data_IF_397601852012
#
_entry.id   IF_397601852012
#
_cell.length_a   1.000
_cell.length_b   1.000
_cell.length_c   1.000
_cell.angle_alpha   90.00
_cell.angle_beta   90.00
_cell.angle_gamma   90.00
#
_symmetry.space_group_name_H-M   'P 1'
#
loop_
_entity.id
_entity.type
_entity.pdbx_description
1 polymer ?
#
# COMPACT_ATOMS: atom_id res chain seq x y z
N UNK A 1 -7.00 12.87 1.20
CA UNK A 1 -6.56 11.77 1.79
C UNK A 1 -5.47 11.15 0.71
N UNK A 2 -4.15 10.43 1.60
CA UNK A 2 -3.09 9.76 1.32
C UNK A 2 -3.51 8.62 1.73
N UNK A 3 -3.22 7.74 0.37
CA UNK A 3 -3.47 6.54 0.82
C UNK A 3 -2.49 5.67 0.19
N UNK A 4 -1.84 4.40 0.95
CA UNK A 4 -0.57 3.24 0.39
C UNK A 4 -1.64 2.00 0.00
N UNK A 5 -2.05 1.50 -0.96
CA UNK A 5 -3.20 0.82 -1.42
C UNK A 5 -2.40 -0.76 -1.00
N UNK A 6 -3.61 -1.53 -0.48
CA UNK A 6 -3.62 -3.09 -0.01
C UNK A 6 -4.35 -3.25 -1.53
N UNK A 7 -4.16 -5.00 -1.62
CA UNK A 7 -4.83 -5.29 -2.65
C UNK A 7 -6.42 -6.00 -2.42
N UNK A 8 -6.17 -6.89 -1.21
CA UNK A 8 -7.79 -7.04 -0.68
C UNK A 8 -7.44 -7.37 1.01
N UNK A 9 -8.35 -7.43 2.02
CA UNK A 9 -8.19 -8.28 3.24
C UNK A 9 -8.15 -9.80 2.96
N UNK A 10 -8.48 -10.29 2.17
CA UNK A 10 -8.25 -11.44 1.24
C UNK A 10 -6.97 -12.10 1.10
N UNK A 11 -6.75 -11.54 0.25
CA UNK A 11 -4.82 -11.55 0.03
C UNK A 11 -3.75 -11.24 1.06
N UNK A 12 -4.35 -10.10 2.11
CA UNK A 12 -3.38 -10.34 3.03
C UNK A 12 -3.52 -11.34 3.81
N UNK A 13 -4.34 -11.87 4.44
CA UNK A 13 -4.56 -12.83 5.38
C UNK A 13 -4.29 -14.51 4.37
N UNK A 14 -4.49 -14.14 3.38
CA UNK A 14 -3.57 -15.58 2.61
C UNK A 14 -2.18 -15.15 2.55
N UNK A 15 -1.60 -14.43 2.57
CA UNK A 15 -0.29 -14.00 2.29
C UNK A 15 0.52 -14.35 3.90
N UNK A 16 -0.31 -13.99 4.55
CA UNK A 16 -0.18 -14.33 6.30
C UNK A 16 -0.29 -15.78 6.35
N UNK A 17 -0.83 -16.51 6.23
CA UNK A 17 -1.01 -17.67 6.57
C UNK A 17 -0.32 -18.38 5.74
N UNK A 18 0.18 -18.26 4.23
CA UNK A 18 1.25 -18.59 3.44
C UNK A 18 2.58 -18.65 4.40
N UNK A 19 3.03 -17.78 5.00
CA UNK A 19 4.10 -17.58 5.71
C UNK A 19 4.04 -17.94 6.72
N UNK A 20 3.16 -18.31 7.39
CA UNK A 20 3.04 -18.70 8.98
C UNK A 20 3.54 -20.43 9.18
N UNK A 21 4.17 -20.81 9.84
CA UNK A 21 4.66 -21.89 10.03
C UNK A 21 5.02 -21.77 11.69
N UNK A 22 4.52 -23.21 12.37
CA UNK A 22 4.34 -23.31 13.53
C UNK A 22 5.45 -23.96 13.71
N UNK A 23 6.20 -23.98 15.05
CA UNK A 23 6.95 -24.90 15.49
C UNK A 23 6.97 -25.79 17.23
N UNK A 24 6.74 -27.47 16.62
CA UNK A 24 6.38 -27.69 17.63
C UNK A 24 7.47 -28.71 17.99
N UNK A 25 7.97 -28.53 18.67
CA UNK A 25 9.31 -29.67 19.21
C UNK A 25 10.55 -29.61 18.45
N UNK A 26 10.71 -28.31 17.65
CA UNK A 26 11.98 -28.18 16.86
C UNK A 26 11.37 -28.41 15.49
N UNK A 27 10.49 -29.06 15.14
CA UNK A 27 10.14 -29.21 13.72
C UNK A 27 8.94 -28.30 13.44
N UNK A 28 9.54 -27.55 11.72
CA UNK A 28 8.08 -26.56 11.76
C UNK A 28 7.60 -27.80 10.41
N UNK A 29 6.05 -27.19 11.11
CA UNK A 29 4.84 -27.83 10.31
C UNK A 29 3.93 -26.48 9.35
N UNK A 30 3.61 -26.99 8.68
CA UNK A 30 2.97 -25.82 8.17
C UNK A 30 1.27 -26.36 8.51
N UNK A 31 0.70 -24.88 8.42
CA UNK A 31 -0.64 -24.69 9.60
C UNK A 31 -1.93 -25.77 8.74
N UNK A 32 -2.23 -26.82 9.89
CA UNK A 32 -3.15 -28.06 8.96
C UNK A 32 -4.47 -27.35 8.54
N UNK A 33 -5.08 -27.77 7.34
CA UNK A 33 -6.64 -26.54 6.97
C UNK A 33 -6.16 -25.32 5.97
N UNK A 34 -4.84 -25.03 6.04
CA UNK A 34 -4.74 -23.95 5.27
C UNK A 34 -6.29 -23.02 4.62
N UNK A 35 -6.32 -24.23 2.91
CA UNK A 35 -7.43 -23.97 2.80
C UNK A 35 -8.96 -23.62 2.87
N UNK A 36 -9.50 -24.60 3.77
CA UNK A 36 -10.15 -24.30 4.76
C UNK A 36 -10.75 -22.25 5.19
N UNK A 37 -9.16 -22.79 6.24
CA UNK A 37 -9.09 -21.28 6.91
C UNK A 37 -9.27 -20.25 6.22
N UNK A 38 -8.58 -20.30 4.69
CA UNK A 38 -8.51 -19.00 3.73
C UNK A 38 -10.18 -18.87 3.51
N UNK A 39 -10.34 -20.23 2.99
CA UNK A 39 -12.12 -19.68 2.39
C UNK A 39 -12.94 -19.11 3.58
N UNK A 40 -12.74 -19.33 4.53
CA UNK A 40 -13.76 -19.12 5.38
C UNK A 40 -13.09 -17.99 6.72
N UNK A 41 -12.35 -17.43 6.53
CA UNK A 41 -11.43 -16.23 7.74
C UNK A 41 -12.02 -15.57 7.91
N UNK A 42 -13.32 -14.66 7.26
CA UNK A 42 -14.35 -14.28 7.53
C UNK A 42 -15.68 -14.27 7.92
N UNK A 43 -15.73 -15.65 8.33
CA UNK A 43 -16.66 -16.49 9.09
C UNK A 43 -16.70 -16.15 10.81
N UNK A 44 -17.57 -15.77 11.72
CA UNK A 44 -17.22 -15.12 13.39
C UNK A 44 -16.35 -16.39 13.59
N UNK A 45 -16.63 -17.94 13.22
CA UNK A 45 -15.95 -19.34 13.87
C UNK A 45 -15.39 -19.48 13.78
N UNK A 46 -14.60 -19.44 12.50
CA UNK A 46 -13.12 -19.52 11.79
C UNK A 46 -12.14 -18.31 11.83
N UNK A 47 -12.48 -16.60 12.13
CA UNK A 47 -11.97 -15.70 13.06
C UNK A 47 -11.40 -15.84 14.24
N UNK A 48 -12.30 -17.04 15.23
CA UNK A 48 -12.37 -16.98 16.50
C UNK A 48 -10.58 -17.79 16.68
N UNK A 49 -10.60 -19.08 15.91
CA UNK A 49 -10.07 -19.75 15.76
C UNK A 49 -8.59 -19.79 14.94
N UNK A 50 -8.73 -18.80 13.78
CA UNK A 50 -7.52 -17.93 13.15
C UNK A 50 -6.83 -17.01 14.57
N UNK A 51 -7.73 -16.21 14.90
CA UNK A 51 -7.14 -15.77 16.12
C UNK A 51 -6.11 -16.19 17.45
N UNK A 52 -6.92 -17.92 17.76
CA UNK A 52 -6.33 -18.68 18.79
C UNK A 52 -5.49 -18.89 18.03
N UNK A 53 -4.83 -19.33 16.78
CA UNK A 53 -3.33 -19.77 16.30
C UNK A 53 -2.58 -18.38 15.96
N UNK A 54 -3.10 -17.40 15.49
CA UNK A 54 -2.20 -16.11 15.90
C UNK A 54 -1.36 -15.87 17.19
N UNK A 55 -2.72 -15.77 18.44
CA UNK A 55 -1.77 -16.05 19.58
C UNK A 55 -1.30 -16.24 20.07
N UNK A 56 -1.36 -17.77 19.80
CA UNK A 56 -0.34 -19.13 20.15
C UNK A 56 1.02 -18.88 19.29
N UNK A 57 1.18 -18.60 18.06
CA UNK A 57 2.73 -18.45 17.37
C UNK A 57 3.07 -17.02 17.54
N UNK A 58 2.61 -15.54 17.55
CA UNK A 58 2.60 -14.40 17.97
C UNK A 58 3.28 -14.22 19.02
N UNK A 59 3.56 -14.90 20.53
CA UNK A 59 3.35 -14.29 21.37
C UNK A 59 2.97 -12.69 21.63
N UNK A 60 2.03 -12.68 21.65
CA UNK A 60 1.52 -10.56 21.41
C UNK A 60 0.81 -10.83 22.75
N UNK A 61 1.50 -9.86 23.57
CA UNK A 61 0.79 -9.47 24.79
C UNK A 61 -0.45 -8.08 24.41
N UNK A 62 -1.35 -8.68 23.59
CA UNK A 62 -2.71 -7.88 23.33
C UNK A 62 -3.20 -7.89 24.26
N UNK A 63 -3.53 -6.59 25.22
CA UNK A 63 -4.72 -6.50 25.99
C UNK A 63 -5.89 -6.63 25.19
N UNK A 64 -6.76 -7.24 24.81
CA UNK A 64 -7.89 -7.25 24.59
C UNK A 64 -8.35 -6.40 23.66
N UNK A 65 -7.37 -6.18 22.00
CA UNK A 65 -7.53 -6.12 21.28
C UNK A 65 -8.84 -6.33 20.15
N UNK A 66 -10.17 -5.87 20.36
CA UNK A 66 -11.69 -6.74 19.19
C UNK A 66 -11.31 -6.09 17.55
N UNK A 67 -10.11 -7.28 17.53
CA UNK A 67 -9.78 -7.34 15.99
C UNK A 67 -11.18 -7.64 15.68
N UNK A 68 -11.62 -7.15 14.57
CA UNK A 68 -12.63 -7.57 13.75
C UNK A 68 -12.11 -7.43 12.36
N UNK A 69 -12.29 -8.70 11.36
CA UNK A 69 -11.62 -8.48 10.41
C UNK A 69 -12.98 -8.73 9.05
N UNK A 70 -12.74 -7.61 8.60
CA UNK A 70 -13.77 -7.39 7.18
C UNK A 70 -13.38 -7.59 5.64
N UNK A 71 -14.13 -7.91 5.04
CA UNK A 71 -13.84 -7.78 3.63
C UNK A 71 -13.59 -6.78 2.96
N UNK A 72 -12.30 -6.21 2.69
CA UNK A 72 -12.30 -5.09 2.32
C UNK A 72 -11.96 -5.00 1.00
N UNK A 73 -12.65 -3.85 -0.17
CA UNK A 73 -11.61 -3.96 -1.12
C UNK A 73 -11.61 -2.27 -1.80
N UNK A 74 -10.42 -2.27 -1.55
CA UNK A 74 -10.41 -0.52 -1.77
C UNK A 74 -10.83 -0.29 -3.14
N UNK A 75 -10.30 -0.97 -4.01
CA UNK A 75 -11.01 -1.03 -5.39
C UNK A 75 -12.56 -0.43 -5.62
N UNK A 76 -13.12 -1.36 -4.60
CA UNK A 76 -14.58 -0.90 -4.60
C UNK A 76 -14.95 0.05 -3.78
N UNK A 77 -14.68 0.39 -2.52
CA UNK A 77 -13.91 1.59 -1.55
C UNK A 77 -14.01 2.92 -1.96
N UNK A 78 -13.35 2.92 -2.83
CA UNK A 78 -12.63 4.04 -3.60
C UNK A 78 -13.71 4.94 -4.35
N UNK A 79 -15.03 3.84 -4.77
CA UNK A 79 -15.93 4.69 -5.94
C UNK A 79 -17.03 5.59 -5.14
N UNK A 80 -17.05 5.37 -3.69
CA UNK A 80 -17.98 6.09 -2.65
C UNK A 80 -17.25 7.25 -1.98
N UNK A 81 -16.32 7.59 -2.79
CA UNK A 81 -14.99 8.60 -2.00
C UNK A 81 -15.35 9.55 -3.25
N UNK A 82 -15.83 10.77 -2.68
CA UNK A 82 -15.66 12.28 -3.52
C UNK A 82 -14.91 13.80 -3.26
N UNK A 83 -14.54 13.30 -2.31
CA UNK A 83 -13.18 14.11 -1.83
C UNK A 83 -12.19 13.99 -2.85
N UNK A 84 -11.13 15.35 -3.04
CA UNK A 84 -9.82 15.05 -3.83
C UNK A 84 -8.75 13.81 -3.14
N UNK A 85 -8.07 13.20 -3.79
CA UNK A 85 -7.32 12.30 -3.35
C UNK A 85 -6.09 12.33 -4.23
N UNK A 86 -4.79 11.76 -3.39
CA UNK A 86 -3.34 12.06 -3.58
C UNK A 86 -3.14 10.54 -3.34
N UNK A 87 -2.56 9.93 -4.39
CA UNK A 87 -2.10 8.42 -4.35
C UNK A 87 -0.32 8.32 -4.76
N UNK A 88 0.23 7.60 -3.49
CA UNK A 88 1.73 7.32 -3.40
C UNK A 88 1.91 5.92 -3.67
N UNK A 89 2.60 5.77 -4.62
CA UNK A 89 3.13 4.58 -4.48
C UNK A 89 4.84 4.24 -4.90
N UNK A 90 4.74 3.14 -4.20
CA UNK A 90 6.47 2.83 -5.13
C UNK A 90 6.67 2.01 -5.98
N UNK A 91 7.16 2.75 -7.45
CA UNK A 91 6.95 1.62 -8.38
C UNK A 91 7.86 0.20 -8.40
N UNK A 92 8.85 -0.01 -7.58
CA UNK A 92 9.32 -1.09 -6.97
C UNK A 92 9.07 -1.99 -5.73
N UNK A 93 7.62 -1.44 -5.27
CA UNK A 93 7.00 -2.30 -4.04
C UNK A 93 6.96 -3.89 -5.16
N UNK A 94 7.99 -4.65 -3.63
CA UNK A 94 8.02 -5.90 -3.58
C UNK A 94 6.65 -6.56 -3.16
N UNK A 95 5.87 -5.92 -2.50
CA UNK A 95 4.65 -6.67 -1.42
C UNK A 95 3.33 -6.49 -2.26
N UNK A 96 3.08 -4.91 -2.52
CA UNK A 96 2.30 -4.79 -3.19
C UNK A 96 2.38 -4.33 -4.87
N UNK A 97 1.73 -4.62 -6.08
CA UNK A 97 2.14 -4.42 -7.40
C UNK A 97 1.44 -3.10 -7.99
N UNK A 98 1.94 -2.25 -8.70
CA UNK A 98 1.45 -1.13 -9.53
C UNK A 98 -0.08 -1.28 -9.41
N UNK A 99 -0.34 -2.30 -10.67
CA UNK A 99 -1.73 -2.55 -10.48
C UNK A 99 -2.42 -2.53 -9.93
N UNK A 100 -2.43 -2.94 -8.63
CA UNK A 100 -3.24 -2.50 -7.30
C UNK A 100 -3.63 -1.24 -7.21
N UNK A 101 -2.57 -0.43 -7.41
CA UNK A 101 -2.61 1.14 -7.14
C UNK A 101 -3.77 2.43 -8.30
N UNK A 102 -3.51 1.36 -9.38
CA UNK A 102 -4.13 1.70 -11.36
C UNK A 102 -5.57 1.54 -11.14
N UNK A 103 -6.06 0.55 -10.40
CA UNK A 103 -7.28 -0.10 -9.90
C UNK A 103 -7.89 0.78 -9.26
N UNK A 104 -7.27 1.20 -7.92
CA UNK A 104 -8.04 1.81 -7.46
C UNK A 104 -8.31 3.29 -7.82
N UNK A 105 -7.07 3.79 -8.24
CA UNK A 105 -7.29 5.46 -9.38
C UNK A 105 -8.18 5.17 -10.51
N UNK A 106 -8.16 4.23 -10.73
CA UNK A 106 -9.39 4.50 -12.04
C UNK A 106 -10.65 4.58 -11.37
N UNK A 107 -11.17 3.37 -10.00
CA UNK A 107 -11.94 3.92 -9.16
C UNK A 107 -12.72 5.19 -8.45
N UNK A 108 -11.55 5.82 -8.42
CA UNK A 108 -11.96 7.23 -8.06
C UNK A 108 -12.60 7.73 -9.02
N UNK A 109 -14.02 8.75 -8.48
CA UNK A 109 -14.38 9.54 -9.28
C UNK A 109 -14.02 11.39 -8.94
N UNK A 110 -13.48 12.01 -7.70
CA UNK A 110 -13.18 12.97 -7.54
C UNK A 110 -12.05 13.34 -8.09
N UNK A 111 -11.73 14.25 -7.52
CA UNK A 111 -10.16 15.14 -8.35
C UNK A 111 -8.89 13.88 -7.99
N UNK A 112 -7.82 12.98 -8.53
CA UNK A 112 -7.37 12.62 -8.63
C UNK A 112 -6.02 12.87 -8.55
N UNK A 113 -4.91 12.08 -7.98
CA UNK A 113 -3.44 12.42 -8.35
C UNK A 113 -2.82 11.41 -7.78
N UNK A 114 -2.18 10.61 -8.75
CA UNK A 114 -0.97 9.54 -8.49
C UNK A 114 -0.01 9.53 -8.87
N UNK A 115 0.94 9.53 -7.86
CA UNK A 115 2.50 9.42 -7.67
C UNK A 115 3.01 8.31 -7.87
N UNK A 116 3.85 7.65 -8.79
CA UNK A 116 4.21 7.05 -8.12
C UNK A 116 6.11 7.27 -8.45
N UNK A 117 6.71 6.64 -7.43
CA UNK A 117 8.10 7.16 -6.98
C UNK A 117 9.29 6.49 -6.85
N UNK A 118 10.55 6.23 -7.00
CA UNK A 118 11.53 5.44 -7.19
C UNK A 118 11.69 5.00 -5.81
N UNK A 119 10.84 4.74 -4.83
CA UNK A 119 10.82 3.82 -3.72
C UNK A 119 11.49 2.44 -4.07
N UNK A 120 12.14 2.23 -2.95
CA UNK A 120 13.03 0.43 -3.60
C UNK A 120 11.92 -0.36 -2.97
N UNK A 121 11.25 -0.15 -1.48
CA UNK A 121 10.62 -1.40 -0.72
C UNK A 121 9.25 -0.66 -0.42
N UNK A 122 8.65 -1.24 0.23
CA UNK A 122 6.99 -0.58 0.65
C UNK A 122 6.95 0.35 1.39
N UNK A 123 6.28 1.44 1.59
CA UNK A 123 6.69 2.85 2.19
C UNK A 123 7.43 2.94 2.34
N UNK A 124 8.68 2.90 0.81
CA UNK A 124 9.96 4.05 1.15
C UNK A 124 9.98 5.12 0.42
N UNK A 125 8.57 5.67 -0.03
CA UNK A 125 8.64 7.18 -0.47
C UNK A 125 8.64 7.96 0.50
N UNK A 126 8.84 7.95 1.59
CA UNK A 126 9.09 8.94 2.29
C UNK A 126 11.04 8.95 2.81
N UNK A 127 11.07 8.03 2.94
CA UNK A 127 12.39 7.45 3.47
C UNK A 127 13.63 7.77 2.66
N UNK A 128 12.95 7.78 0.91
CA UNK A 128 13.87 7.78 -0.43
C UNK A 128 14.54 9.31 -0.50
N UNK A 129 13.23 10.13 -0.26
CA UNK A 129 13.18 11.93 -0.85
C UNK A 129 12.33 11.99 0.08
N UNK A 130 12.54 12.52 1.95
CA UNK A 130 11.44 12.98 2.59
C UNK A 130 10.94 14.27 2.65
N UNK A 131 12.04 15.48 1.43
CA UNK A 131 11.97 16.80 1.07
C UNK A 131 10.80 16.86 0.22
N UNK A 132 11.00 15.97 -1.09
CA UNK A 132 9.61 15.90 -2.30
C UNK A 132 9.02 15.17 -1.63
N UNK A 133 8.68 14.29 -0.92
CA UNK A 133 7.29 13.80 -0.37
C UNK A 133 6.82 14.89 0.26
N UNK A 134 7.54 15.79 1.26
CA UNK A 134 7.04 16.80 1.88
C UNK A 134 6.42 17.63 1.34
N UNK A 135 6.91 18.44 0.43
CA UNK A 135 6.45 19.43 -0.73
C UNK A 135 5.44 18.99 -1.20
N UNK A 136 5.51 17.61 -2.04
CA UNK A 136 4.12 17.03 -2.54
C UNK A 136 3.12 17.21 -2.06
N UNK A 137 3.34 16.68 -0.68
CA UNK A 137 1.84 16.77 0.16
C UNK A 137 1.41 17.72 0.38
N UNK A 138 2.49 18.80 0.83
CA UNK A 138 1.56 19.99 1.43
C UNK A 138 1.35 21.18 0.48
N UNK A 139 2.07 20.84 -0.67
CA UNK A 139 1.27 21.39 -2.31
C UNK A 139 -0.32 21.25 -2.20
N UNK A 140 -0.50 19.51 -2.31
CA UNK A 140 -1.84 18.97 -2.73
C UNK A 140 -2.71 19.55 -1.52
N UNK A 141 -1.74 19.57 0.12
CA UNK A 141 -3.18 20.65 0.98
C UNK A 141 -3.28 21.98 0.46
N UNK A 142 -2.60 22.75 0.42
CA UNK A 142 -2.31 24.07 -0.22
C UNK A 142 -3.03 24.15 -1.45
N UNK A 143 -3.53 23.33 -2.30
CA UNK A 143 -4.14 23.41 -3.61
C UNK A 143 -5.97 22.87 -3.19
N UNK A 144 -5.88 22.47 -2.60
CA UNK A 144 -7.26 21.80 -1.99
C UNK A 144 -7.51 22.67 -0.95
N UNK A 145 -7.25 23.14 -0.52
CA UNK A 145 -7.77 24.46 0.89
C UNK A 145 -7.96 25.68 0.08
N UNK A 146 -6.82 26.13 -1.01
CA UNK A 146 -7.04 27.40 -1.42
C UNK A 146 -8.26 27.22 -3.13
N UNK A 147 -8.63 25.98 -3.26
CA UNK A 147 -9.31 25.72 -4.43
C UNK A 147 -8.74 25.51 -5.75
N UNK A 148 -7.24 25.83 -6.22
CA UNK A 148 -6.69 25.78 -6.84
C UNK A 148 -7.31 24.13 -7.78
N UNK A 149 -7.17 23.86 -7.02
CA UNK A 149 -7.18 22.14 -7.46
C UNK A 149 -7.86 22.06 -9.02
N UNK A 150 -9.30 22.76 -8.51
CA UNK A 150 -10.02 22.85 -9.71
C UNK A 150 -9.88 23.57 -10.83
N UNK A 151 -8.91 24.09 -11.26
CA UNK A 151 -8.68 24.41 -12.33
C UNK A 151 -7.48 23.61 -13.05
N UNK A 152 -7.15 22.60 -12.40
CA UNK A 152 -6.43 21.76 -12.97
C UNK A 152 -7.29 20.78 -13.79
N UNK A 153 -6.61 19.87 -14.33
CA UNK A 153 -7.24 18.59 -15.49
C UNK A 153 -7.64 17.70 -13.59
N UNK A 154 -8.73 17.00 -13.55
CA UNK A 154 -9.29 16.51 -12.54
C UNK A 154 -8.35 14.88 -12.53
N UNK A 155 -7.28 14.54 -13.42
CA UNK A 155 -7.10 13.47 -13.54
C UNK A 155 -5.40 13.62 -13.62
N UNK A 156 -4.50 13.31 -13.00
CA UNK A 156 -3.39 13.18 -13.47
C UNK A 156 -2.11 12.45 -12.46
N UNK A 157 -1.04 11.76 -13.45
CA UNK A 157 0.14 10.85 -12.95
C UNK A 157 1.51 11.49 -12.91
N UNK A 158 1.86 11.54 -11.85
CA UNK A 158 3.00 12.14 -12.28
C UNK A 158 4.08 10.55 -12.01
N UNK A 159 5.06 10.27 -12.32
CA UNK A 159 6.07 9.47 -12.42
C UNK A 159 7.67 10.24 -12.01
N UNK A 160 8.49 9.65 -11.37
CA UNK A 160 9.29 10.16 -11.14
C UNK A 160 10.60 8.89 -12.26
N UNK A 161 11.37 10.30 -12.89
CA UNK A 161 12.09 10.12 -13.72
C UNK A 161 13.27 8.91 -12.91
N UNK A 162 13.47 7.58 -14.17
CA UNK A 162 14.56 6.81 -13.48
C UNK A 162 16.14 7.22 -13.16
N UNK A 163 16.47 6.57 -12.02
CA UNK A 163 17.92 7.32 -11.35
C UNK A 163 19.00 7.24 -12.53
N UNK A 164 18.94 6.51 -13.41
CA UNK A 164 19.78 5.87 -14.43
C UNK A 164 19.82 6.97 -15.31
N UNK A 165 18.64 7.98 -15.71
CA UNK A 165 18.72 8.88 -16.11
C UNK A 165 19.29 10.15 -15.84
N UNK A 166 19.06 10.40 -14.39
CA UNK A 166 19.59 11.18 -13.91
C UNK A 166 21.04 11.38 -13.16
N UNK A 167 21.54 9.41 -13.40
CA UNK A 167 23.28 9.78 -13.34
C UNK A 167 23.85 10.16 -14.77
N UNK A 168 22.83 9.60 -15.23
CA UNK A 168 24.01 9.95 -17.66
C UNK A 168 23.57 11.59 -17.60
N UNK A 169 22.81 12.13 -17.28
CA UNK A 169 22.13 13.49 -17.45
C UNK A 169 23.40 14.64 -16.58
N UNK A 170 23.78 13.53 -14.90
CA UNK A 170 24.96 14.19 -14.48
C UNK A 170 26.10 13.89 -14.61
N UNK A 171 26.22 13.02 -15.65
CA UNK A 171 27.54 12.30 -16.38
C UNK A 171 27.72 13.54 -17.04
N UNK A 172 26.53 13.45 -18.45
CA UNK A 172 26.54 14.28 -19.44
C UNK A 172 27.03 15.95 -19.35
N UNK A 173 26.46 16.50 -17.99
CA UNK A 173 26.97 17.83 -17.70
C UNK A 173 28.37 18.01 -16.89
N UNK A 174 28.86 16.86 -16.53
CA UNK A 174 30.26 16.72 -16.14
C UNK A 174 31.58 16.89 -16.89
N UNK A 175 30.74 15.97 -18.05
CA UNK A 175 31.77 15.54 -19.40
C UNK A 175 31.33 16.64 -20.48
N UNK A 176 30.37 17.71 -20.22
CA UNK A 176 30.68 19.02 -20.96
C UNK A 176 31.02 20.25 -20.61
N UNK A 177 31.70 20.62 -19.26
CA UNK A 177 32.72 21.33 -18.50
C UNK A 177 33.91 21.32 -18.29
N UNK A 178 34.40 20.46 -19.56
CA UNK A 178 35.95 20.01 -19.91
C UNK A 178 36.29 20.46 -20.81
#
# INVERSE_FOLDING_TARGET
>A
MVFIPFDSSENLIKKGLQNLKFSLFGYEFDVPGRSFLEQYAFHPYVQSLVKAILKAVSNLNTHNIQTYVYPLHPAESIKKISIPCFFIHCKNDQKVPVKAIESVYKGAAGYKRLWLTNGRHHFDSFFYNPEIYTERVQKFFSQVMSGELFNEPKEKVVEDKDDSTTAMLKKKYKKRRV
#
